data_IF_721425392920
#
_entry.id   IF_721425392920
#
_cell.length_a   1.000
_cell.length_b   1.000
_cell.length_c   1.000
_cell.angle_alpha   90.00
_cell.angle_beta   90.00
_cell.angle_gamma   90.00
#
_symmetry.space_group_name_H-M   'P 1'
#
loop_
_entity.id
_entity.type
_entity.pdbx_description
1 polymer ?
#
# COMPACT_ATOMS: atom_id res chain seq x y z
N UNK A 1 4.60 -19.82 -3.93
CA UNK A 1 4.58 -18.03 -4.36
C UNK A 1 3.50 -17.45 -4.76
N UNK A 2 2.61 -16.89 -4.32
CA UNK A 2 1.77 -16.08 -4.71
C UNK A 2 2.25 -14.61 -5.73
N UNK A 3 2.73 -14.82 -6.81
CA UNK A 3 2.93 -13.85 -7.59
C UNK A 3 1.86 -12.32 -7.38
N UNK A 4 3.16 -10.91 -7.36
CA UNK A 4 2.29 -10.04 -7.07
C UNK A 4 1.16 -9.32 -8.05
N UNK A 5 1.53 -10.05 -9.24
CA UNK A 5 0.84 -9.60 -10.30
C UNK A 5 -0.98 -10.98 -10.79
N UNK A 6 -0.58 -11.57 -10.17
CA UNK A 6 -1.32 -12.61 -9.96
C UNK A 6 -2.78 -12.14 -8.72
N UNK A 7 -1.85 -11.49 -7.89
CA UNK A 7 -2.94 -10.87 -6.39
C UNK A 7 -3.50 -9.84 -6.99
N UNK A 8 -2.48 -9.23 -7.92
CA UNK A 8 -3.38 -7.44 -8.50
C UNK A 8 -4.29 -7.97 -9.71
N UNK A 9 -4.07 -9.55 -10.57
CA UNK A 9 -5.24 -9.81 -11.07
C UNK A 9 -6.81 -10.16 -10.80
N UNK A 10 -6.19 -10.94 -9.18
CA UNK A 10 -7.42 -11.45 -8.45
C UNK A 10 -8.33 -10.19 -7.80
N UNK A 11 -8.24 -9.40 -7.86
CA UNK A 11 -8.73 -8.16 -7.08
C UNK A 11 -8.34 -7.05 -7.70
N UNK A 12 -9.39 -6.47 -8.26
CA UNK A 12 -9.77 -5.08 -8.92
C UNK A 12 -9.44 -4.01 -7.98
N UNK A 13 -9.75 -4.53 -6.97
CA UNK A 13 -9.85 -3.09 -5.82
C UNK A 13 -8.27 -3.02 -5.41
N UNK A 14 -7.34 -3.75 -5.57
CA UNK A 14 -5.78 -3.64 -5.20
C UNK A 14 -4.89 -3.34 -6.39
N UNK A 15 -5.57 -3.19 -7.53
CA UNK A 15 -5.13 -2.65 -8.73
C UNK A 15 -4.72 -1.16 -8.82
N UNK A 16 -6.32 -0.52 -8.24
CA UNK A 16 -6.28 0.67 -8.26
C UNK A 16 -5.31 1.10 -6.65
N UNK A 17 -5.57 0.65 -6.07
CA UNK A 17 -4.77 1.36 -4.75
C UNK A 17 -2.82 1.10 -4.80
N UNK A 18 -2.74 -0.14 -5.80
CA UNK A 18 -1.14 -0.95 -5.56
C UNK A 18 -1.16 -1.05 -7.03
N UNK A 19 0.62 -0.92 -7.16
CA UNK A 19 0.98 -1.75 -9.05
C UNK A 19 2.24 -2.57 -8.46
N UNK A 20 1.92 -3.02 -9.31
CA UNK A 20 3.64 -4.30 -9.17
C UNK A 20 4.60 -3.17 -9.60
N UNK A 21 5.50 -3.42 -8.99
CA UNK A 21 6.92 -3.49 -10.01
C UNK A 21 8.21 -3.94 -9.55
N UNK A 22 8.43 -5.51 -10.60
CA UNK A 22 9.25 -6.57 -10.40
C UNK A 22 8.81 -7.04 -9.98
N UNK A 23 9.03 -7.55 -8.50
CA UNK A 23 8.94 -8.60 -7.57
C UNK A 23 8.53 -8.01 -6.23
N UNK A 24 7.90 -6.73 -6.14
CA UNK A 24 7.25 -6.00 -5.12
C UNK A 24 5.80 -5.43 -5.00
N UNK A 25 5.32 -5.11 -4.55
CA UNK A 25 4.04 -4.68 -4.55
C UNK A 25 4.21 -3.30 -3.98
N UNK A 26 3.45 -2.06 -4.79
CA UNK A 26 3.95 -0.68 -4.44
C UNK A 26 2.06 -0.06 -3.83
N UNK A 27 1.91 0.60 -2.94
CA UNK A 27 1.04 1.28 -2.77
C UNK A 27 1.53 2.69 -3.52
N UNK A 28 0.28 3.37 -4.55
CA UNK A 28 0.55 4.31 -4.92
C UNK A 28 -0.26 5.49 -4.18
N UNK A 29 -0.70 5.49 -2.83
CA UNK A 29 -1.16 6.29 -2.09
C UNK A 29 0.18 6.78 -0.98
N UNK A 30 0.69 5.53 -0.26
CA UNK A 30 1.57 5.65 0.68
C UNK A 30 2.87 5.69 -0.12
N UNK A 31 2.74 5.17 -1.19
CA UNK A 31 4.61 5.79 -2.05
C UNK A 31 5.43 4.75 -1.05
N UNK A 32 4.76 3.62 -0.79
CA UNK A 32 5.66 2.58 0.31
C UNK A 32 5.71 1.56 -0.59
N UNK A 33 6.87 0.31 -0.28
CA UNK A 33 7.03 -0.89 -0.50
C UNK A 33 5.98 -1.99 0.53
N UNK A 34 4.46 -2.27 -0.19
CA UNK A 34 3.95 -3.31 0.98
C UNK A 34 4.34 -4.61 0.59
N UNK A 35 4.27 -5.91 1.74
CA UNK A 35 4.46 -6.67 1.41
C UNK A 35 3.13 -7.87 1.02
N UNK A 36 3.58 -8.44 -0.17
CA UNK A 36 2.18 -9.61 -1.16
C UNK A 36 2.57 -10.47 -0.76
N UNK A 37 3.32 -10.99 0.36
CA UNK A 37 3.24 -12.51 0.61
C UNK A 37 2.10 -13.54 1.04
N UNK A 38 1.51 -11.97 2.15
CA UNK A 38 0.03 -12.80 2.67
C UNK A 38 -0.92 -11.68 2.75
N UNK A 39 -2.18 -12.05 1.93
CA UNK A 39 -3.68 -11.42 1.68
C UNK A 39 -3.66 -10.62 2.62
N UNK A 40 -3.12 -11.17 4.49
CA UNK A 40 -3.65 -10.27 5.39
C UNK A 40 -2.55 -8.63 5.34
N UNK A 41 -1.33 -9.14 5.06
CA UNK A 41 -0.22 -7.81 4.79
C UNK A 41 -1.27 -6.62 4.68
N UNK A 42 -1.35 -6.73 3.01
CA UNK A 42 -2.19 -6.03 2.21
C UNK A 42 -3.53 -5.62 2.47
N UNK A 43 -4.42 -6.60 3.65
CA UNK A 43 -5.58 -5.60 4.32
C UNK A 43 -5.56 -4.95 4.84
N UNK A 44 -4.22 -5.37 6.26
CA UNK A 44 -3.93 -4.63 7.11
C UNK A 44 -3.40 -3.17 6.63
N UNK A 45 -2.50 -3.23 5.64
CA UNK A 45 -2.05 -1.54 4.95
C UNK A 45 -3.63 -0.89 4.60
N UNK A 46 -4.06 -1.95 3.91
CA UNK A 46 -5.28 -0.78 3.10
C UNK A 46 -6.23 -0.47 4.36
N UNK A 47 -6.61 -1.17 6.00
CA UNK A 47 -6.96 -0.79 6.88
C UNK A 47 -5.94 -0.03 7.31
N UNK A 48 -5.06 0.12 7.47
CA UNK A 48 -4.03 1.47 8.30
C UNK A 48 -4.36 2.74 8.38
N UNK A 49 -4.40 3.92 9.38
CA UNK A 49 -5.11 4.75 9.02
C UNK A 49 -4.10 5.88 8.30
N UNK A 50 -2.41 5.33 8.02
CA UNK A 50 -1.72 6.32 7.35
C UNK A 50 -2.26 5.87 5.92
N UNK A 51 -2.63 4.83 5.14
CA UNK A 51 -3.58 4.58 4.43
C UNK A 51 -4.69 5.34 3.92
N UNK A 52 -5.42 5.60 4.70
CA UNK A 52 -6.79 6.40 4.95
C UNK A 52 -6.60 7.64 4.78
N UNK A 53 -5.21 7.96 5.81
CA UNK A 53 -5.22 9.70 5.49
C UNK A 53 -4.55 9.94 4.22
N UNK A 54 -3.73 8.68 3.63
CA UNK A 54 -3.31 9.66 2.21
C UNK A 54 -4.33 9.52 0.86
N UNK A 55 -5.44 8.47 1.25
CA UNK A 55 -6.25 8.19 0.30
C UNK A 55 -7.58 9.50 0.22
N UNK A 56 -7.34 9.77 1.42
CA UNK A 56 -8.99 10.64 1.52
C UNK A 56 -8.44 12.39 2.16
N UNK A 57 -7.16 12.55 1.95
CA UNK A 57 -6.66 14.12 1.51
C UNK A 57 -5.24 14.48 0.72
N UNK A 58 -5.15 15.54 0.00
CA UNK A 58 -4.02 15.34 -0.74
C UNK A 58 -3.18 16.52 -0.08
N UNK A 59 -3.13 16.65 1.25
CA UNK A 59 -2.73 17.43 2.48
C UNK A 59 -1.96 16.96 3.31
N UNK A 60 -0.96 17.38 3.20
CA UNK A 60 0.74 17.37 3.58
C UNK A 60 0.38 16.90 5.50
N UNK A 61 1.24 15.80 5.50
CA UNK A 61 1.96 15.46 6.91
C UNK A 61 2.99 15.92 6.63
N UNK A 62 3.63 16.80 6.89
CA UNK A 62 5.06 16.96 7.63
C UNK A 62 5.25 15.99 8.30
N UNK A 63 6.68 15.23 7.64
CA UNK A 63 7.03 14.42 8.87
C UNK A 63 7.26 14.99 10.25
N UNK A 64 6.84 14.15 11.17
CA UNK A 64 7.50 14.47 12.87
C UNK A 64 8.65 14.17 12.81
N UNK A 65 9.83 15.09 12.87
CA UNK A 65 10.90 14.42 13.46
C UNK A 65 10.95 14.74 14.72
N UNK A 66 11.87 13.46 15.24
CA UNK A 66 11.88 13.38 16.64
C UNK A 66 12.14 14.63 17.24
N UNK A 67 11.57 15.10 18.78
CA UNK A 67 12.54 15.52 19.87
C UNK A 67 12.83 14.17 20.54
N UNK A 68 13.78 13.93 20.95
CA UNK A 68 14.87 14.78 22.36
C UNK A 68 16.13 14.52 21.91
#
# INVERSE_FOLDING_TARGET
>A
MVNVTERLAKNLKYKLDFYASGKKLFCKACKIVVNHEKKSMIDNHLKSEEHKLKTQKPVQSTLHQAGI
#
